data_IF_734992448605
#
_entry.id   IF_734992448605
#
_cell.length_a   1.000
_cell.length_b   1.000
_cell.length_c   1.000
_cell.angle_alpha   90.00
_cell.angle_beta   90.00
_cell.angle_gamma   90.00
#
_symmetry.space_group_name_H-M   'P 1'
#
loop_
_entity.id
_entity.type
_entity.pdbx_description
1 polymer ?
#
# COMPACT_ATOMS: atom_id res chain seq x y z
N UNK A 1 -3.61 1.87 30.32
CA UNK A 1 -3.40 1.56 29.00
C UNK A 1 -4.35 2.12 28.34
N UNK A 2 -3.84 3.02 27.69
CA UNK A 2 -4.38 4.01 26.29
C UNK A 2 -4.11 3.60 24.83
N UNK A 3 -4.80 3.07 24.73
CA UNK A 3 -5.00 2.84 23.17
C UNK A 3 -5.43 3.65 22.62
N UNK A 4 -4.91 4.23 21.89
CA UNK A 4 -4.94 5.49 20.43
C UNK A 4 -4.18 5.61 19.78
N UNK A 5 -4.18 5.06 18.31
CA UNK A 5 -3.58 5.74 17.10
C UNK A 5 -4.46 4.64 16.23
N UNK A 6 -5.20 5.63 16.14
CA UNK A 6 -6.07 5.78 15.03
C UNK A 6 -5.79 6.87 14.50
N UNK A 7 -4.47 6.85 12.83
CA UNK A 7 -4.19 8.53 12.15
C UNK A 7 -5.55 8.55 11.02
N UNK A 8 -6.30 9.32 11.13
CA UNK A 8 -6.95 9.70 9.71
C UNK A 8 -6.60 10.82 9.10
N UNK A 9 -6.69 10.07 7.50
CA UNK A 9 -5.69 10.93 6.22
C UNK A 9 -7.13 10.47 5.70
N UNK A 10 -7.17 12.39 4.80
CA UNK A 10 -7.74 12.41 4.02
C UNK A 10 -7.02 12.75 2.56
N UNK A 11 -6.82 11.39 1.52
CA UNK A 11 -6.30 12.06 0.55
C UNK A 11 -6.69 12.82 -0.76
N UNK A 12 -6.57 13.84 -1.05
CA UNK A 12 -7.06 14.92 -1.91
C UNK A 12 -6.14 14.47 -3.47
N UNK A 13 -6.58 14.63 -4.36
CA UNK A 13 -6.17 14.08 -5.92
C UNK A 13 -5.82 15.00 -6.32
N UNK A 14 -4.15 15.39 -6.64
CA UNK A 14 -3.23 16.66 -7.35
C UNK A 14 -3.87 15.59 -9.09
N UNK A 15 -3.52 16.57 -9.92
CA UNK A 15 -4.45 16.41 -11.40
C UNK A 15 -2.87 15.47 -12.64
N UNK A 16 -3.23 15.20 -13.29
CA UNK A 16 -2.82 14.55 -14.25
C UNK A 16 -2.78 12.69 -14.16
N UNK A 17 -3.57 12.04 -15.15
CA UNK A 17 -4.45 12.03 -16.34
C UNK A 17 -5.30 10.93 -16.15
N UNK A 18 -6.57 11.17 -16.88
CA UNK A 18 -7.59 9.99 -17.67
C UNK A 18 -6.59 9.47 -18.57
N UNK A 19 -6.23 8.37 -19.04
CA UNK A 19 -6.44 8.02 -20.35
C UNK A 19 -7.77 7.18 -20.63
N UNK A 20 -7.67 7.86 -22.09
CA UNK A 20 -9.55 7.72 -22.64
C UNK A 20 -10.12 6.20 -22.30
N UNK A 21 -11.52 6.48 -21.99
CA UNK A 21 -12.38 5.51 -22.25
C UNK A 21 -11.83 4.88 -23.73
N UNK A 22 -12.33 3.77 -23.90
CA UNK A 22 -12.70 2.74 -25.05
C UNK A 22 -13.97 3.70 -25.66
N UNK A 23 -13.67 3.85 -26.73
CA UNK A 23 -14.56 4.04 -27.57
C UNK A 23 -16.00 3.19 -27.87
N UNK A 24 -17.05 3.75 -27.31
CA UNK A 24 -18.32 2.90 -27.40
C UNK A 24 -18.48 2.08 -28.63
N UNK A 25 -18.51 1.07 -28.52
CA UNK A 25 -19.25 -0.10 -30.35
C UNK A 25 -20.57 0.45 -29.91
N UNK A 26 -21.15 1.29 -31.20
CA UNK A 26 -22.36 1.71 -31.20
C UNK A 26 -23.18 0.64 -31.85
N UNK A 27 -23.57 -0.43 -31.09
CA UNK A 27 -24.98 -0.97 -31.90
C UNK A 27 -26.34 -0.91 -31.21
N UNK A 28 -26.34 0.72 -31.84
CA UNK A 28 -27.92 1.16 -31.38
C UNK A 28 -29.10 1.27 -30.19
N UNK A 29 -28.49 0.76 -29.56
CA UNK A 29 -29.19 0.54 -28.25
C UNK A 29 -28.50 0.99 -26.85
N UNK A 30 -29.12 1.75 -26.41
CA UNK A 30 -28.13 2.65 -25.25
C UNK A 30 -26.68 2.43 -24.76
N UNK A 31 -26.17 3.20 -24.49
CA UNK A 31 -24.68 2.84 -23.54
C UNK A 31 -24.71 2.97 -22.34
N UNK A 32 -24.64 1.70 -22.22
CA UNK A 32 -24.34 0.95 -20.78
C UNK A 32 -22.60 1.26 -20.39
N UNK A 33 -22.39 2.36 -20.03
CA UNK A 33 -21.24 2.21 -19.05
C UNK A 33 -21.03 0.98 -18.44
N UNK A 34 -20.55 0.06 -18.86
CA UNK A 34 -20.05 -1.17 -17.70
C UNK A 34 -19.02 -1.01 -16.87
N UNK A 35 -19.17 -0.43 -15.69
CA UNK A 35 -18.10 -0.28 -15.22
C UNK A 35 -16.74 -1.32 -15.29
N UNK A 36 -15.83 -0.59 -15.50
CA UNK A 36 -14.54 -1.85 -15.59
C UNK A 36 -14.32 -2.68 -14.15
N UNK A 37 -14.25 -3.43 -14.43
CA UNK A 37 -14.51 -4.24 -13.03
C UNK A 37 -12.50 -4.15 -12.71
N UNK A 38 -11.65 -4.24 -11.50
CA UNK A 38 -10.53 -4.04 -11.03
C UNK A 38 -9.71 -2.74 -11.64
N UNK A 39 -10.43 -1.54 -11.78
CA UNK A 39 -10.23 -0.32 -12.15
C UNK A 39 -9.78 0.83 -10.76
N UNK A 40 -8.73 1.54 -10.69
CA UNK A 40 -8.62 2.67 -9.98
C UNK A 40 -7.95 3.73 -10.46
N UNK A 41 -8.80 4.90 -10.44
CA UNK A 41 -8.45 6.08 -10.75
C UNK A 41 -9.12 6.93 -10.48
N UNK A 42 -8.77 8.48 -10.67
CA UNK A 42 -8.96 9.57 -10.50
C UNK A 42 -9.26 11.04 -11.70
N UNK A 43 -9.65 11.84 -11.42
CA UNK A 43 -9.65 13.11 -11.85
C UNK A 43 -9.32 14.45 -10.71
N UNK A 44 -9.40 15.35 -10.92
CA UNK A 44 -8.79 16.61 -10.65
C UNK A 44 -9.49 16.86 -9.19
N UNK A 45 -11.16 16.33 -8.74
CA UNK A 45 -11.32 16.40 -7.60
C UNK A 45 -12.14 14.71 -6.75
N UNK A 46 -12.34 13.66 -7.75
CA UNK A 46 -13.01 12.53 -7.24
C UNK A 46 -11.80 11.55 -7.65
N UNK A 47 -11.83 10.37 -6.50
CA UNK A 47 -11.02 8.93 -7.14
C UNK A 47 -12.20 8.28 -7.76
N UNK A 48 -11.98 7.18 -8.22
CA UNK A 48 -13.01 6.13 -8.83
C UNK A 48 -12.50 4.90 -8.59
N UNK A 49 -13.13 3.84 -8.09
CA UNK A 49 -13.02 2.60 -7.91
C UNK A 49 -14.40 1.59 -8.86
N UNK A 50 -13.83 1.07 -10.14
CA UNK A 50 -14.82 0.84 -10.82
C UNK A 50 -15.88 1.49 -11.10
N UNK A 51 -14.97 2.36 -11.74
CA UNK A 51 -15.98 3.86 -12.43
C UNK A 51 -16.82 4.33 -11.41
N UNK A 52 -16.79 3.71 -9.88
CA UNK A 52 -17.70 4.53 -9.03
C UNK A 52 -17.00 5.73 -8.28
N UNK A 53 -17.72 6.82 -8.10
CA UNK A 53 -17.14 7.77 -7.50
C UNK A 53 -16.70 7.33 -5.97
N UNK A 54 -15.66 7.62 -5.72
CA UNK A 54 -15.07 6.93 -3.86
C UNK A 54 -14.40 8.28 -3.49
N UNK A 55 -14.79 8.85 -2.27
CA UNK A 55 -14.04 9.81 -1.18
C UNK A 55 -13.30 9.07 -0.37
N UNK A 56 -12.18 9.02 -0.40
CA UNK A 56 -11.15 7.85 0.40
C UNK A 56 -11.62 9.06 2.17
N UNK A 57 -12.12 7.80 3.01
CA UNK A 57 -12.06 8.42 4.63
C UNK A 57 -11.37 6.99 5.27
N UNK A 58 -10.07 7.37 5.71
CA UNK A 58 -9.12 6.27 6.08
C UNK A 58 -8.40 6.13 7.29
N UNK A 59 -8.45 5.30 7.84
CA UNK A 59 -7.64 5.18 9.31
C UNK A 59 -6.78 4.35 8.64
N UNK A 60 -5.40 4.40 9.51
CA UNK A 60 -4.34 3.39 9.89
C UNK A 60 -4.53 2.03 11.02
N UNK A 61 -4.06 1.10 10.21
CA UNK A 61 -4.20 -0.37 11.11
C UNK A 61 -3.38 -1.08 10.41
N UNK A 62 -2.51 -1.58 11.44
CA UNK A 62 -0.95 -2.27 11.02
C UNK A 62 -1.41 -3.93 11.80
N UNK A 63 -1.33 -4.62 10.77
CA UNK A 63 -1.46 -5.73 11.36
C UNK A 63 -0.86 -6.56 12.37
N UNK A 64 0.60 -6.25 12.25
CA UNK A 64 1.60 -6.34 13.27
C UNK A 64 1.45 -5.75 14.49
N UNK A 65 0.71 -5.02 14.83
CA UNK A 65 0.33 -4.07 16.07
C UNK A 65 -0.92 -4.82 16.90
N UNK A 66 -1.85 -5.63 16.39
CA UNK A 66 -2.72 -6.52 16.69
C UNK A 66 -2.84 -7.48 16.50
N UNK A 67 -3.08 -8.73 17.92
CA UNK A 67 -2.95 -10.16 17.94
C UNK A 67 -4.13 -10.39 16.62
N UNK A 68 -3.77 -11.43 15.82
CA UNK A 68 -4.69 -11.53 14.58
C UNK A 68 -6.22 -11.70 15.33
N UNK A 69 -6.38 -12.51 15.83
CA UNK A 69 -7.48 -13.19 16.93
C UNK A 69 -8.44 -11.50 16.75
N UNK A 70 -7.99 -10.39 17.04
CA UNK A 70 -8.59 -9.09 16.83
C UNK A 70 -8.86 -8.26 15.50
N UNK A 71 -8.56 -8.59 14.25
CA UNK A 71 -8.59 -8.13 13.26
C UNK A 71 -9.29 -7.95 12.86
N UNK A 72 -10.16 -8.71 12.81
CA UNK A 72 -11.75 -8.58 12.84
C UNK A 72 -12.78 -7.45 13.31
N UNK A 73 -12.25 -7.63 14.54
CA UNK A 73 -12.94 -6.66 15.92
C UNK A 73 -12.64 -5.37 15.12
N UNK A 74 -11.14 -4.67 14.87
CA UNK A 74 -10.74 -3.53 14.72
C UNK A 74 -11.12 -3.32 13.56
N UNK A 75 -11.34 -4.26 12.56
CA UNK A 75 -11.98 -3.08 11.11
C UNK A 75 -13.79 -2.83 11.34
N UNK A 76 -14.30 -4.25 11.99
CA UNK A 76 -15.79 -3.24 12.29
C UNK A 76 -16.09 -2.52 13.06
N UNK A 77 -14.91 -1.84 13.90
CA UNK A 77 -15.04 -0.77 14.56
C UNK A 77 -14.17 0.11 13.80
N UNK A 78 -13.54 0.22 12.51
CA UNK A 78 -13.27 1.08 12.04
C UNK A 78 -14.39 1.63 11.02
N UNK A 79 -14.84 0.32 10.50
CA UNK A 79 -16.12 0.80 9.68
C UNK A 79 -17.25 1.84 10.65
N UNK A 80 -17.90 0.98 11.75
CA UNK A 80 -18.73 1.68 12.58
C UNK A 80 -18.01 3.31 12.78
N UNK A 81 -17.15 3.68 12.77
CA UNK A 81 -16.79 5.03 13.01
C UNK A 81 -16.78 5.63 11.40
N UNK A 82 -17.02 5.01 10.94
CA UNK A 82 -17.29 5.27 9.36
C UNK A 82 -16.24 5.65 8.32
N UNK A 83 -15.38 4.79 8.56
CA UNK A 83 -14.54 4.86 7.52
C UNK A 83 -14.84 4.14 6.37
N UNK A 84 -13.92 3.89 5.39
CA UNK A 84 -14.18 3.43 4.22
C UNK A 84 -12.64 2.42 3.40
N UNK A 85 -11.11 3.02 3.93
CA UNK A 85 -10.51 2.87 3.56
C UNK A 85 -9.42 2.26 4.71
N UNK A 86 -8.67 1.36 4.89
CA UNK A 86 -7.41 1.26 6.03
C UNK A 86 -6.22 1.26 5.66
N UNK A 87 -5.71 2.17 5.81
CA UNK A 87 -3.90 2.19 5.66
C UNK A 87 -3.31 1.17 6.05
N UNK A 88 -2.60 0.38 5.61
CA UNK A 88 -1.41 -0.75 6.24
C UNK A 88 -0.30 -0.53 6.43
N UNK A 89 0.76 -0.17 7.21
CA UNK A 89 2.23 -0.54 7.12
C UNK A 89 2.30 -1.72 6.72
N UNK A 90 3.90 -2.15 6.32
CA UNK A 90 4.49 -3.68 6.78
C UNK A 90 5.68 -3.67 7.75
N UNK A 91 5.90 -3.96 8.47
CA UNK A 91 7.27 -4.27 9.29
C UNK A 91 8.19 -5.30 8.82
N UNK A 92 8.70 -4.45 7.97
CA UNK A 92 10.12 -5.75 7.02
C UNK A 92 10.88 -6.10 8.38
N UNK A 93 11.30 -5.51 9.00
CA UNK A 93 12.02 -6.34 10.03
C UNK A 93 11.33 -7.68 11.14
N UNK A 94 9.89 -7.83 11.02
CA UNK A 94 9.31 -8.58 11.84
C UNK A 94 8.52 -9.79 10.71
N UNK A 95 8.42 -9.46 9.59
CA UNK A 95 8.40 -10.56 8.43
C UNK A 95 9.59 -10.82 7.90
N UNK A 96 10.99 -10.30 7.61
CA UNK A 96 12.30 -10.78 7.64
C UNK A 96 13.44 -10.62 8.36
N UNK A 97 13.07 -11.35 9.69
CA UNK A 97 13.96 -10.69 10.84
C UNK A 97 15.27 -11.45 10.42
N UNK A 98 15.40 -12.52 9.96
CA UNK A 98 16.88 -13.22 9.40
C UNK A 98 16.90 -12.59 7.66
N UNK A 99 18.29 -12.68 7.18
CA UNK A 99 18.03 -12.27 5.75
C UNK A 99 18.05 -13.52 4.96
N UNK A 100 16.76 -13.41 4.07
CA UNK A 100 16.13 -14.88 2.81
C UNK A 100 14.98 -15.87 3.98
N UNK A 101 15.18 -15.27 5.45
CA UNK A 101 13.81 -15.96 5.83
C UNK A 101 12.32 -15.04 6.27
N UNK A 102 11.79 -15.55 5.34
CA UNK A 102 10.39 -14.94 5.46
C UNK A 102 9.21 -15.64 6.04
N UNK A 103 8.66 -14.94 7.42
CA UNK A 103 7.71 -15.45 7.94
C UNK A 103 6.18 -14.46 7.42
N UNK A 104 5.49 -15.14 7.31
CA UNK A 104 4.39 -14.53 6.43
C UNK A 104 2.85 -15.47 7.20
N UNK A 105 3.18 -15.94 8.53
CA UNK A 105 2.52 -16.49 9.65
C UNK A 105 1.84 -15.53 10.63
N UNK A 106 1.07 -16.03 11.15
CA UNK A 106 0.49 -15.42 12.62
C UNK A 106 0.17 -13.82 12.61
N UNK A 107 0.45 -12.50 13.05
CA UNK A 107 0.46 -11.20 12.61
C UNK A 107 1.13 -10.49 11.57
N UNK A 108 2.12 -11.98 10.65
CA UNK A 108 2.60 -11.45 9.47
C UNK A 108 2.24 -12.00 8.13
N UNK A 109 0.92 -12.46 8.63
CA UNK A 109 0.42 -13.22 7.36
C UNK A 109 -0.26 -11.79 6.96
N UNK A 110 0.24 -11.67 5.39
CA UNK A 110 -0.05 -9.94 4.99
C UNK A 110 -1.32 -10.76 4.42
N UNK A 111 -1.44 -11.77 3.49
CA UNK A 111 -2.51 -12.49 2.47
C UNK A 111 -3.88 -12.32 3.64
N UNK A 112 -3.93 -12.86 4.49
CA UNK A 112 -5.35 -13.29 5.66
C UNK A 112 -5.39 -11.56 6.22
N UNK A 113 -4.35 -10.37 5.95
CA UNK A 113 -4.97 -9.41 6.76
C UNK A 113 -5.35 -8.84 5.91
N UNK A 114 -5.39 -8.35 4.19
CA UNK A 114 -6.05 -8.11 3.22
C UNK A 114 -7.33 -8.83 2.76
N UNK A 115 -7.28 -10.79 2.96
CA UNK A 115 -8.66 -11.35 3.06
C UNK A 115 -9.60 -10.55 3.84
N UNK A 116 -9.38 -9.96 5.52
CA UNK A 116 -10.57 -9.77 6.59
C UNK A 116 -10.53 -8.34 6.08
N UNK A 117 -9.85 -7.65 5.09
CA UNK A 117 -9.87 -6.37 5.08
C UNK A 117 -11.00 -6.12 3.82
N UNK A 118 -10.69 -7.21 2.90
CA UNK A 118 -12.09 -6.87 2.13
C UNK A 118 -13.40 -8.11 2.39
N UNK A 119 -13.07 -8.96 3.23
CA UNK A 119 -14.79 -9.34 3.68
C UNK A 119 -15.03 -8.50 4.78
N UNK A 120 -14.68 -7.54 5.44
CA UNK A 120 -14.93 -6.11 6.30
C UNK A 120 -15.90 -5.63 5.57
N UNK A 121 -15.68 -5.44 3.79
CA UNK A 121 -16.27 -4.59 2.84
C UNK A 121 -15.19 -3.47 2.83
N UNK A 122 -14.05 -3.15 3.25
CA UNK A 122 -13.79 -1.96 3.55
C UNK A 122 -12.45 -2.18 1.90
N UNK A 123 -12.27 -1.18 1.37
CA UNK A 123 -10.50 -0.59 0.86
C UNK A 123 -9.22 -0.94 1.58
N UNK A 124 -8.20 -0.51 0.89
CA UNK A 124 -6.79 -0.70 1.38
C UNK A 124 -6.14 0.14 0.61
N UNK A 125 -5.15 0.78 0.98
CA UNK A 125 -4.00 1.24 0.88
C UNK A 125 -2.92 1.08 1.47
N UNK A 126 -1.44 -0.19 0.67
CA UNK A 126 -0.57 -0.86 0.81
C UNK A 126 0.43 -0.06 0.97
N UNK A 127 1.24 0.61 2.21
CA UNK A 127 2.30 1.13 2.39
C UNK A 127 3.65 0.06 3.03
N UNK A 128 4.09 -0.62 2.26
CA UNK A 128 5.17 -1.44 2.32
C UNK A 128 6.60 -0.93 2.71
N UNK A 129 6.97 0.44 2.26
CA UNK A 129 7.97 0.68 2.52
C UNK A 129 8.77 0.71 1.73
N UNK A 130 10.24 0.42 1.57
CA UNK A 130 11.00 -0.19 2.78
C UNK A 130 11.20 0.20 4.01
N UNK A 131 10.98 1.71 4.17
CA UNK A 131 11.15 2.45 5.15
C UNK A 131 9.95 2.88 5.24
N UNK A 132 8.89 2.66 7.05
CA UNK A 132 7.90 3.14 7.38
C UNK A 132 7.51 4.47 8.31
N UNK A 133 9.09 4.49 9.26
CA UNK A 133 8.92 4.82 10.47
C UNK A 133 8.58 4.39 11.24
N UNK A 134 6.98 4.64 11.34
CA UNK A 134 6.10 3.82 12.00
C UNK A 134 6.20 4.03 13.35
N UNK A 135 7.36 4.88 13.96
CA UNK A 135 7.88 4.25 15.69
C UNK A 135 7.92 3.15 15.98
N UNK A 136 8.33 2.30 14.58
CA UNK A 136 9.37 0.89 14.79
C UNK A 136 10.80 0.90 15.29
N UNK A 137 11.38 0.15 15.64
CA UNK A 137 13.09 0.02 15.82
C UNK A 137 13.41 0.67 14.04
N UNK A 138 14.43 1.32 13.92
CA UNK A 138 14.99 1.58 13.17
C UNK A 138 14.13 1.88 11.33
N UNK A 139 13.03 2.50 12.31
CA UNK A 139 12.24 2.66 10.98
C UNK A 139 11.12 1.51 9.89
N UNK A 140 11.26 0.47 10.88
CA UNK A 140 10.46 -0.89 10.40
C UNK A 140 11.73 -1.64 9.45
N UNK A 141 13.26 -0.92 9.37
CA UNK A 141 14.06 -2.13 8.60
C UNK A 141 14.63 -3.23 9.42
N UNK A 142 14.99 -4.05 8.45
CA UNK A 142 15.71 -5.07 9.51
C UNK A 142 17.06 -5.13 9.82
N UNK A 143 17.53 -5.12 11.03
CA UNK A 143 19.11 -4.62 11.86
C UNK A 143 19.94 -5.34 10.96
N UNK A 144 19.58 -6.32 10.42
CA UNK A 144 21.27 -7.36 9.40
C UNK A 144 20.91 -6.62 8.30
N UNK A 145 20.45 -5.24 7.56
CA UNK A 145 20.52 -4.53 6.78
C UNK A 145 21.87 -3.67 7.00
N UNK A 146 22.39 -3.25 8.32
CA UNK A 146 23.67 -2.41 8.95
C UNK A 146 24.57 -3.73 8.72
N UNK A 147 24.86 -4.71 8.28
CA UNK A 147 25.74 -5.92 8.16
C UNK A 147 26.07 -6.03 7.00
N UNK A 148 25.26 -5.32 5.91
CA UNK A 148 25.57 -5.68 4.43
C UNK A 148 26.69 -4.79 4.08
N UNK A 149 27.84 -5.41 3.37
CA UNK A 149 28.95 -4.71 2.75
C UNK A 149 28.01 -3.54 1.76
N UNK A 150 28.52 -2.08 1.95
CA UNK A 150 28.42 -0.76 1.59
C UNK A 150 26.57 -0.22 1.75
N UNK A 151 25.91 -0.43 2.59
CA UNK A 151 25.22 -0.33 3.07
C UNK A 151 24.60 1.60 2.88
N UNK A 152 23.71 1.77 2.51
CA UNK A 152 22.86 3.23 2.57
C UNK A 152 21.86 3.30 2.54
N UNK A 153 21.35 2.84 3.17
CA UNK A 153 19.62 3.08 3.59
C UNK A 153 19.02 4.19 3.13
N UNK A 154 18.00 3.79 2.46
CA UNK A 154 16.96 5.25 1.87
C UNK A 154 18.47 6.00 0.73
N UNK A 155 18.98 5.57 0.37
CA UNK A 155 20.11 6.03 -0.73
C UNK A 155 19.37 5.10 -1.87
N UNK A 156 19.90 5.98 -3.16
CA UNK A 156 20.02 4.98 -4.28
C UNK A 156 21.41 4.39 -4.52
N UNK A 157 21.56 3.00 -3.63
CA UNK A 157 22.63 2.29 -3.45
C UNK A 157 22.35 0.63 -4.26
N UNK A 158 23.26 0.29 -4.66
CA UNK A 158 22.29 -1.28 -5.31
C UNK A 158 22.36 -2.13 -3.89
N UNK A 159 23.17 -1.97 -2.78
CA UNK A 159 22.69 -2.56 -1.57
C UNK A 159 21.95 -2.59 -0.83
N UNK A 160 21.44 -1.35 -0.63
CA UNK A 160 19.64 -0.93 0.00
C UNK A 160 18.90 -2.08 -1.37
N UNK A 161 18.63 -1.35 -2.47
CA UNK A 161 17.92 -1.31 -3.54
C UNK A 161 17.56 -2.82 -3.87
N UNK A 162 18.90 -3.64 -3.96
CA UNK A 162 18.64 -4.91 -3.84
C UNK A 162 17.58 -5.62 -2.69
N UNK A 163 18.44 -5.23 -1.61
CA UNK A 163 17.48 -6.22 -0.42
C UNK A 163 15.88 -5.54 -0.83
N UNK A 164 15.69 -4.33 -0.58
CA UNK A 164 14.30 -3.58 -0.86
C UNK A 164 13.66 -4.78 -2.14
N UNK A 165 14.53 -4.96 -3.01
CA UNK A 165 13.98 -5.81 -4.11
C UNK A 165 13.20 -6.89 -3.71
N UNK A 166 13.97 -7.76 -3.02
CA UNK A 166 13.47 -9.22 -2.64
C UNK A 166 12.59 -9.11 -1.74
N UNK A 167 12.72 -7.68 -0.50
CA UNK A 167 11.00 -8.13 0.06
C UNK A 167 9.98 -7.70 -1.02
N UNK A 168 10.12 -6.60 -1.47
CA UNK A 168 8.76 -6.11 -2.26
C UNK A 168 8.28 -7.62 -3.17
N UNK A 169 9.40 -8.36 -3.97
CA UNK A 169 8.96 -9.57 -4.56
C UNK A 169 7.91 -10.54 -3.86
N UNK A 170 8.33 -10.81 -2.14
CA UNK A 170 7.86 -11.32 -1.43
C UNK A 170 6.64 -10.97 -1.02
N UNK A 171 6.38 -9.61 -0.58
CA UNK A 171 5.19 -9.03 -0.52
C UNK A 171 4.30 -8.82 -1.38
N UNK A 172 4.69 -8.67 -3.15
CA UNK A 172 4.03 -8.62 -3.93
C UNK A 172 3.27 -10.28 -4.13
N UNK A 173 4.01 -10.78 -4.28
CA UNK A 173 3.67 -12.62 -4.21
C UNK A 173 2.27 -12.79 -2.93
N UNK A 174 2.22 -12.04 -1.93
CA UNK A 174 1.51 -12.33 -0.58
C UNK A 174 -0.02 -11.46 -1.28
N UNK A 175 0.04 -10.43 -1.96
CA UNK A 175 -0.86 -9.61 -1.85
C UNK A 175 -1.17 -9.68 -2.93
N UNK A 176 -0.95 -10.34 -4.10
CA UNK A 176 -1.09 -10.22 -6.07
C UNK A 176 -2.69 -10.02 -5.72
N UNK A 177 -3.61 -11.14 -5.07
CA UNK A 177 -5.05 -11.60 -5.47
C UNK A 177 -5.51 -10.14 -4.67
N UNK A 178 -5.01 -9.35 -4.10
CA UNK A 178 -6.13 -8.64 -3.33
C UNK A 178 -5.65 -6.72 -3.91
N UNK A 179 -4.67 -6.96 -5.11
CA UNK A 179 -4.48 -5.82 -5.55
C UNK A 179 -5.96 -6.22 -6.67
N UNK A 180 -6.25 -4.07 -6.70
CA UNK A 180 -7.96 -3.76 -6.89
C UNK A 180 -7.88 -4.12 -9.14
N UNK A 181 -6.54 -4.29 -9.19
CA UNK A 181 -6.50 -4.76 -11.04
C UNK A 181 -6.62 -6.63 -10.31
N UNK A 182 -6.72 -6.78 -9.88
CA UNK A 182 -7.37 -8.26 -9.23
C UNK A 182 -8.83 -8.33 -8.52
N UNK A 183 -9.57 -7.74 -8.87
CA UNK A 183 -10.99 -7.22 -8.16
C UNK A 183 -10.20 -7.21 -6.57
N UNK A 184 -9.42 -7.00 -5.73
CA UNK A 184 -9.10 -6.69 -4.48
C UNK A 184 -8.98 -5.94 -3.91
N UNK A 185 -9.38 -5.36 -2.71
CA UNK A 185 -9.16 -4.19 -1.95
C UNK A 185 -8.28 -3.54 -1.85
N UNK A 186 -7.02 -3.56 -2.39
CA UNK A 186 -5.90 -2.56 -2.45
C UNK A 186 -5.65 -1.73 -3.84
N UNK A 187 -5.88 -0.47 -3.27
CA UNK A 187 -6.30 0.57 -4.33
C UNK A 187 -5.08 1.25 -4.71
N UNK A 188 -4.09 1.37 -4.06
CA UNK A 188 -2.70 2.39 -4.18
C UNK A 188 -1.55 1.54 -2.97
N UNK A 189 -0.27 1.68 -4.05
CA UNK A 189 0.69 1.33 -3.30
C UNK A 189 1.74 2.52 -2.91
N UNK A 190 2.18 2.83 -1.87
CA UNK A 190 2.90 3.97 -1.19
C UNK A 190 4.62 3.81 -1.42
N UNK A 191 5.00 4.61 -2.69
CA UNK A 191 6.18 4.93 -2.51
C UNK A 191 7.08 5.21 -1.10
N UNK A 192 8.12 4.72 -0.53
CA UNK A 192 8.74 5.06 0.56
C UNK A 192 7.66 5.11 1.65
N UNK A 193 8.67 6.23 3.05
CA UNK A 193 7.46 6.77 3.85
C UNK A 193 8.18 8.51 4.29
N UNK A 194 7.31 9.69 3.60
CA UNK A 194 8.11 10.96 4.12
C UNK A 194 9.22 11.12 3.86
N UNK A 195 9.63 10.63 2.75
CA UNK A 195 11.12 11.01 2.22
C UNK A 195 11.26 12.64 2.21
N UNK A 196 10.54 13.47 1.52
CA UNK A 196 11.27 14.75 1.53
C UNK A 196 11.37 15.32 2.98
N UNK A 197 11.36 14.86 4.05
CA UNK A 197 11.83 15.10 5.31
C UNK A 197 13.97 15.05 5.50
N UNK A 198 13.91 13.95 4.80
CA UNK A 198 15.39 13.22 4.27
C UNK A 198 15.90 13.95 3.65
N UNK A 199 15.67 13.99 2.04
CA UNK A 199 16.02 14.49 0.94
C UNK A 199 15.04 14.67 -0.10
N UNK A 200 15.66 15.07 -1.44
CA UNK A 200 14.86 14.86 -2.84
C UNK A 200 15.25 14.01 -3.49
N UNK A 201 16.56 12.82 -3.49
CA UNK A 201 17.38 12.18 -4.48
C UNK A 201 15.55 11.71 -5.25
N UNK A 202 15.44 11.77 -6.53
CA UNK A 202 14.69 11.56 -7.42
C UNK A 202 14.90 10.21 -8.15
N UNK A 203 16.61 9.94 -8.50
CA UNK A 203 17.03 8.33 -8.95
C UNK A 203 16.47 7.72 -7.69
N UNK A 204 16.83 7.44 -6.33
CA UNK A 204 16.19 6.43 -5.70
C UNK A 204 14.99 6.60 -5.42
N UNK A 205 13.97 7.63 -5.63
CA UNK A 205 12.43 7.60 -5.56
C UNK A 205 12.23 6.99 -7.06
N UNK A 206 12.63 6.81 -8.07
CA UNK A 206 12.48 6.32 -9.45
C UNK A 206 12.50 5.31 -9.25
N UNK A 207 14.08 4.22 -8.80
CA UNK A 207 14.17 3.34 -8.56
C UNK A 207 13.94 2.22 -7.63
N UNK A 208 12.99 3.20 -6.51
CA UNK A 208 11.64 2.63 -5.58
C UNK A 208 10.39 2.52 -6.60
N UNK A 209 10.01 3.19 -7.29
CA UNK A 209 8.97 3.07 -8.19
C UNK A 209 9.22 1.90 -9.28
N UNK A 210 10.29 1.91 -9.73
CA UNK A 210 10.43 0.66 -10.59
C UNK A 210 10.11 -0.55 -9.96
N UNK A 211 11.22 -0.23 -8.49
CA UNK A 211 10.69 -2.23 -8.07
C UNK A 211 9.56 -2.09 -7.64
N UNK A 212 8.57 -1.58 -7.20
CA UNK A 212 7.53 -1.51 -6.96
C UNK A 212 6.39 -1.96 -8.00
N UNK A 213 6.56 -1.20 -9.19
CA UNK A 213 5.42 -1.53 -10.53
C UNK A 213 6.13 -3.04 -11.18
N UNK A 214 7.33 -3.40 -10.51
CA UNK A 214 7.64 -4.72 -11.08
C UNK A 214 6.61 -6.13 -10.09
N UNK A 215 6.65 -5.64 -8.94
CA UNK A 215 5.89 -6.60 -7.88
C UNK A 215 4.77 -6.23 -7.54
N UNK A 216 4.16 -5.30 -8.11
CA UNK A 216 2.85 -4.71 -8.32
C UNK A 216 2.61 -4.24 -9.60
N UNK A 217 2.17 -4.54 -10.45
CA UNK A 217 1.89 -4.45 -11.77
C UNK A 217 0.65 -3.48 -11.74
N UNK A 218 0.75 -2.50 -12.53
CA UNK A 218 -0.80 -1.71 -13.26
C UNK A 218 -0.80 -0.84 -11.61
N UNK A 219 -0.32 -1.11 -10.69
CA UNK A 219 -0.84 -0.44 -9.46
C UNK A 219 -0.43 0.88 -9.37
N UNK A 220 -1.64 1.79 -8.26
CA UNK A 220 -1.27 3.61 -9.01
C UNK A 220 -0.33 3.53 -7.26
N UNK A 221 0.50 4.24 -8.48
CA UNK A 221 1.75 4.44 -6.89
C UNK A 221 1.57 6.54 -6.66
N UNK A 222 2.29 6.16 -5.19
CA UNK A 222 1.98 7.71 -4.63
C UNK A 222 2.53 7.76 -3.27
N UNK A 223 3.14 9.31 -2.98
CA UNK A 223 4.12 9.28 -1.98
C UNK A 223 3.28 10.52 -1.15
N UNK A 224 4.14 10.13 0.37
CA UNK A 224 3.68 11.18 1.35
C UNK A 224 4.71 11.53 1.90
N UNK A 225 4.63 13.02 1.80
CA UNK A 225 5.66 14.29 2.13
C UNK A 225 4.80 14.93 3.28
N UNK A 226 5.80 15.52 4.16
CA UNK A 226 4.77 16.52 5.25
C UNK A 226 4.74 17.97 4.71
N UNK A 227 4.14 18.78 4.37
CA UNK A 227 3.81 20.04 4.29
C UNK A 227 5.35 20.73 4.20
#
# INVERSE_FOLDING_TARGET
>A
MKLSHIYISLLTSDAVARPGAEPCVTDGTSCEVHPRAGSFSWDDKTFYVNDKPLQIIGGQIDPQRVPRAYWGQRLQMAKAMGLNTIFTYLFWQDIEKYPGEFDFTGNNDVAAWFEEVQAAGLKAVLRPGPYVCAERDWGGLPGWLSQLPDMEIRRNSASFLNATDGFMAKVGQQVSPYLVTNDGPILMVQIDNEYGYVGNDMNYKGALADILNTHFPDMKLYTNNGA
#
